data_IF_454366653271
#
_entry.id   IF_454366653271
#
_cell.length_a   1.000
_cell.length_b   1.000
_cell.length_c   1.000
_cell.angle_alpha   90.00
_cell.angle_beta   90.00
_cell.angle_gamma   90.00
#
_symmetry.space_group_name_H-M   'P 1'
#
loop_
_entity.id
_entity.type
_entity.pdbx_description
1 polymer ?
#
# COMPACT_ATOMS: atom_id res chain seq x y z
N UNK A 1 16.26 28.08 7.67
CA UNK A 1 14.90 27.76 8.92
C UNK A 1 13.86 27.88 8.05
N UNK A 2 13.59 29.00 7.26
CA UNK A 2 12.62 29.72 6.67
C UNK A 2 11.87 28.50 5.16
N UNK A 3 13.20 28.70 4.50
CA UNK A 3 13.09 27.46 3.58
C UNK A 3 12.63 25.64 3.60
N UNK A 4 12.79 25.96 4.65
CA UNK A 4 12.26 24.40 5.14
C UNK A 4 11.01 24.05 5.74
N UNK A 5 10.58 25.22 6.03
CA UNK A 5 9.57 25.39 6.51
C UNK A 5 8.29 24.94 5.60
N UNK A 6 8.43 26.11 4.59
CA UNK A 6 7.71 25.83 3.28
C UNK A 6 7.75 24.98 2.09
N UNK A 7 8.80 24.26 2.68
CA UNK A 7 8.83 22.57 1.89
C UNK A 7 7.77 21.48 2.57
N UNK A 8 8.22 21.50 3.72
CA UNK A 8 7.77 20.86 4.77
C UNK A 8 6.00 21.23 4.62
N UNK A 9 5.95 22.48 4.77
CA UNK A 9 4.24 23.09 4.30
C UNK A 9 3.53 22.30 3.12
N UNK A 10 4.29 22.36 2.34
CA UNK A 10 3.89 22.33 0.86
C UNK A 10 3.74 20.36 0.80
N UNK A 11 4.67 19.82 1.59
CA UNK A 11 4.93 18.63 1.70
C UNK A 11 3.37 18.01 1.87
N UNK A 12 2.86 18.66 3.41
CA UNK A 12 1.66 17.90 3.87
C UNK A 12 0.22 18.49 3.30
N UNK A 13 0.54 19.67 3.06
CA UNK A 13 -0.69 19.95 2.11
C UNK A 13 -1.11 19.09 1.02
N UNK A 14 -0.37 18.80 0.11
CA UNK A 14 -0.43 17.49 -0.72
C UNK A 14 -0.77 15.99 -0.44
N UNK A 15 0.24 15.98 0.94
CA UNK A 15 -0.63 14.21 1.49
C UNK A 15 -1.69 14.70 2.02
N UNK A 16 -2.39 15.89 2.58
CA UNK A 16 -3.73 16.14 2.76
C UNK A 16 -4.74 15.93 1.78
N UNK A 17 -4.69 16.52 0.87
CA UNK A 17 -5.58 16.52 -0.41
C UNK A 17 -5.56 15.33 -1.16
N UNK A 18 -4.31 14.64 -1.19
CA UNK A 18 -4.24 13.14 -1.53
C UNK A 18 -5.06 12.42 -1.37
N UNK A 19 -5.02 12.54 0.53
CA UNK A 19 -5.81 11.75 1.50
C UNK A 19 -7.52 11.97 1.08
N UNK A 20 -7.67 13.31 1.78
CA UNK A 20 -9.11 13.69 1.12
C UNK A 20 -9.79 13.08 -0.10
N UNK A 21 -8.56 13.12 -1.33
CA UNK A 21 -9.33 13.24 -2.86
C UNK A 21 -9.77 10.82 -2.46
N UNK A 22 -8.73 10.76 -1.74
CA UNK A 22 -8.64 9.05 -1.51
C UNK A 22 -10.13 8.61 -0.39
N UNK A 23 -10.20 9.11 0.34
CA UNK A 23 -11.37 8.84 1.20
C UNK A 23 -12.62 9.76 0.94
N UNK A 24 -12.56 10.57 -0.01
CA UNK A 24 -14.04 10.88 -0.78
C UNK A 24 -14.01 10.14 -1.88
N UNK A 25 -13.45 9.69 -2.75
CA UNK A 25 -13.89 8.89 -4.37
C UNK A 25 -13.98 7.83 -3.46
N UNK A 26 -13.49 6.85 -2.66
CA UNK A 26 -13.93 5.42 -1.86
C UNK A 26 -15.22 5.27 -1.58
N UNK A 27 -14.81 6.41 -0.33
CA UNK A 27 -16.22 6.44 0.30
C UNK A 27 -17.54 6.74 -0.11
N UNK A 28 -17.30 7.71 -1.10
CA UNK A 28 -18.70 8.62 -1.09
C UNK A 28 -19.04 7.61 -3.10
N UNK A 29 -18.16 7.86 -3.97
CA UNK A 29 -18.56 6.82 -4.95
C UNK A 29 -18.28 5.28 -5.15
N UNK A 30 -17.51 4.66 -4.35
CA UNK A 30 -17.32 3.60 -4.46
C UNK A 30 -18.04 2.50 -3.21
N UNK A 31 -18.24 3.16 -2.15
CA UNK A 31 -19.07 2.95 -0.87
C UNK A 31 -17.78 1.64 -0.67
N UNK A 32 -16.69 1.77 -0.84
CA UNK A 32 -15.83 0.88 -0.30
C UNK A 32 -14.75 1.84 1.04
N UNK A 33 -14.16 0.79 1.78
CA UNK A 33 -13.56 1.24 3.17
C UNK A 33 -12.07 1.78 2.33
N UNK A 34 -11.54 3.31 2.66
CA UNK A 34 -11.06 4.16 1.88
C UNK A 34 -9.51 3.76 2.74
N UNK A 35 -9.54 3.22 3.81
CA UNK A 35 -8.23 2.66 4.90
C UNK A 35 -6.43 2.69 4.19
N UNK A 36 -6.90 1.69 3.27
CA UNK A 36 -5.93 1.38 2.90
C UNK A 36 -5.16 1.98 1.49
N UNK A 37 -6.16 2.62 0.94
CA UNK A 37 -6.00 3.93 -0.21
C UNK A 37 -4.99 4.92 0.58
N UNK A 38 -5.57 5.23 1.38
CA UNK A 38 -5.51 6.61 2.12
C UNK A 38 -3.94 6.42 2.85
N UNK A 39 -3.43 5.32 3.53
CA UNK A 39 -2.27 4.49 3.72
C UNK A 39 -1.02 4.45 2.50
N UNK A 40 -1.54 3.97 1.31
CA UNK A 40 -0.60 4.32 0.02
C UNK A 40 -0.55 5.61 -0.67
N UNK A 41 -1.52 6.20 -0.17
CA UNK A 41 -1.24 7.72 -0.51
C UNK A 41 -0.39 8.95 0.10
N UNK A 42 -0.69 8.75 1.31
CA UNK A 42 0.14 9.16 2.49
C UNK A 42 1.87 8.67 2.20
N UNK A 43 2.01 7.18 2.04
CA UNK A 43 3.31 6.79 1.63
C UNK A 43 3.85 6.82 0.22
N UNK A 44 3.10 6.96 -0.29
CA UNK A 44 3.88 7.30 -1.86
C UNK A 44 3.84 8.52 -1.87
N UNK A 45 3.42 9.82 -1.32
CA UNK A 45 3.81 10.93 -1.61
C UNK A 45 5.44 11.44 -0.96
N UNK A 46 6.29 11.57 -1.81
CA UNK A 46 7.46 11.65 -1.59
C UNK A 46 8.15 13.10 -2.26
N UNK A 47 9.22 13.60 -1.99
CA UNK A 47 9.59 14.93 -2.17
C UNK A 47 9.63 15.19 -3.81
N UNK A 48 10.32 13.94 -4.45
CA UNK A 48 9.90 13.93 -5.69
C UNK A 48 8.80 12.85 -6.42
N UNK A 49 8.64 13.49 -7.94
CA UNK A 49 7.80 12.41 -8.45
C UNK A 49 7.96 11.21 -8.70
N UNK A 50 9.81 11.05 -9.11
CA UNK A 50 10.35 9.85 -9.56
C UNK A 50 10.34 8.89 -8.65
N UNK A 51 11.07 9.40 -6.79
CA UNK A 51 10.61 8.38 -5.65
C UNK A 51 9.61 8.37 -5.48
N UNK A 52 7.99 8.74 -5.23
CA UNK A 52 6.91 8.66 -5.31
C UNK A 52 6.53 7.37 -6.19
N UNK A 53 6.65 7.32 -7.38
CA UNK A 53 6.79 5.88 -8.42
C UNK A 53 6.61 5.28 -7.85
N UNK A 54 8.41 4.86 -7.84
CA UNK A 54 9.34 3.90 -7.28
C UNK A 54 8.31 3.35 -6.31
N UNK A 55 8.15 4.28 -4.70
CA UNK A 55 7.67 3.64 -3.86
C UNK A 55 6.10 2.88 -3.77
N UNK A 56 5.25 3.90 -4.92
CA UNK A 56 4.17 2.80 -5.51
C UNK A 56 4.35 1.87 -6.25
N UNK A 57 5.38 1.54 -6.85
CA UNK A 57 5.28 0.30 -7.17
C UNK A 57 5.73 -0.71 -6.56
N UNK A 58 6.50 -0.06 -5.31
CA UNK A 58 7.16 -1.18 -3.96
C UNK A 58 5.74 -1.61 -3.36
N UNK A 59 5.47 -0.75 -3.28
CA UNK A 59 4.15 -1.12 -2.32
C UNK A 59 3.51 -2.04 -3.46
N UNK A 60 2.66 -1.43 -4.59
CA UNK A 60 1.79 -2.66 -5.37
C UNK A 60 2.38 -4.41 -5.06
N UNK A 61 3.74 -4.31 -5.71
CA UNK A 61 4.38 -5.52 -5.53
C UNK A 61 4.32 -6.00 -4.29
N UNK A 62 4.64 -5.79 -3.07
CA UNK A 62 4.43 -5.98 -2.03
C UNK A 62 3.17 -6.44 -1.24
N UNK A 63 2.15 -5.46 -1.67
CA UNK A 63 0.77 -6.11 -1.55
C UNK A 63 0.59 -7.11 -2.33
N UNK A 64 0.37 -7.22 -3.43
CA UNK A 64 -0.03 -8.63 -4.35
C UNK A 64 0.79 -9.95 -3.88
N UNK A 65 2.40 -9.54 -3.37
CA UNK A 65 2.96 -11.01 -3.03
C UNK A 65 3.22 -11.03 -1.47
N UNK A 66 2.20 -10.62 -0.12
CA UNK A 66 2.00 -10.69 0.66
C UNK A 66 0.69 -11.22 0.50
N UNK A 67 -0.52 -10.93 -0.26
CA UNK A 67 -1.94 -11.29 -0.48
C UNK A 67 -1.68 -12.89 -1.24
N UNK A 68 -0.74 -13.24 -2.02
CA UNK A 68 -0.47 -14.61 -2.88
C UNK A 68 0.03 -15.26 -1.17
N UNK A 69 0.56 -15.37 -0.44
CA UNK A 69 1.56 -15.73 -0.23
C UNK A 69 0.26 -16.18 1.30
N UNK A 70 -0.74 -14.67 1.84
CA UNK A 70 -1.33 -15.21 2.35
C UNK A 70 -2.79 -15.73 2.51
N UNK A 71 -3.03 -15.75 1.08
CA UNK A 71 -3.90 -17.14 0.62
C UNK A 71 -3.65 -18.22 0.79
N UNK A 72 -2.61 -18.45 0.69
CA UNK A 72 -1.63 -19.45 0.85
C UNK A 72 -1.88 -20.47 2.23
N UNK A 73 -1.41 -19.53 3.08
CA UNK A 73 -0.91 -19.63 4.61
C UNK A 73 -2.46 -20.08 5.25
N UNK A 74 -3.64 -19.30 4.67
CA UNK A 74 -4.94 -19.70 4.60
C UNK A 74 -5.09 -20.97 4.23
N UNK A 75 -5.58 -21.71 3.83
CA UNK A 75 -5.27 -22.92 3.54
C UNK A 75 -4.90 -23.48 4.36
N UNK A 76 -3.75 -23.28 5.27
CA UNK A 76 -3.14 -24.66 5.38
C UNK A 76 -3.56 -24.13 7.01
N UNK A 77 -3.86 -22.83 7.46
CA UNK A 77 -4.40 -22.90 8.94
C UNK A 77 -6.19 -22.80 9.01
N UNK A 78 -6.88 -23.33 8.08
CA UNK A 78 -8.32 -23.16 8.10
C UNK A 78 -7.91 -25.22 8.28
N UNK A 79 -6.85 -25.76 8.39
CA UNK A 79 -7.38 -27.37 7.96
C UNK A 79 -6.97 -27.87 9.06
N UNK A 80 -6.32 -27.18 10.05
CA UNK A 80 -6.18 -27.79 11.77
C UNK A 80 -6.29 -26.59 12.20
N UNK A 81 -6.85 -26.24 12.87
CA UNK A 81 -7.67 -25.07 13.96
C UNK A 81 -6.55 -25.81 15.38
N UNK A 82 -5.63 -25.41 15.42
CA UNK A 82 -5.33 -25.31 16.91
C UNK A 82 -4.17 -24.22 16.90
N UNK A 83 -4.59 -23.28 17.91
CA UNK A 83 -4.22 -22.05 17.83
C UNK A 83 -2.47 -21.82 17.42
N UNK A 84 -1.62 -22.92 18.56
CA UNK A 84 -0.14 -22.25 18.33
C UNK A 84 0.35 -22.86 16.53
N UNK A 85 -0.56 -24.19 16.07
CA UNK A 85 -0.04 -24.71 14.94
C UNK A 85 -0.54 -23.45 14.21
N UNK A 86 -1.32 -22.51 14.00
CA UNK A 86 -2.08 -21.49 13.38
C UNK A 86 -0.80 -20.52 13.40
N UNK A 87 -0.62 -19.67 14.82
CA UNK A 87 0.90 -19.24 14.52
C UNK A 87 2.13 -19.41 14.04
N UNK A 88 2.48 -20.80 14.29
CA UNK A 88 3.91 -21.67 13.66
C UNK A 88 3.49 -20.86 12.03
N UNK A 89 2.85 -21.39 11.36
CA UNK A 89 2.45 -21.37 10.13
C UNK A 89 2.31 -19.53 9.30
N UNK A 90 2.07 -19.05 10.34
CA UNK A 90 2.45 -17.37 10.32
C UNK A 90 3.72 -17.16 10.47
N UNK A 91 4.14 -17.64 11.43
CA UNK A 91 5.84 -17.34 11.70
C UNK A 91 6.94 -17.74 10.43
N UNK A 92 6.27 -18.99 9.84
CA UNK A 92 7.12 -19.84 8.77
C UNK A 92 7.12 -18.68 7.52
N UNK A 93 5.59 -18.28 7.29
CA UNK A 93 4.97 -17.71 6.49
C UNK A 93 5.76 -15.89 6.16
N UNK A 94 5.82 -15.32 7.36
CA UNK A 94 6.86 -14.24 7.32
C UNK A 94 7.94 -13.87 6.92
N UNK A 95 8.72 -15.44 7.32
CA UNK A 95 10.24 -15.33 7.12
C UNK A 95 10.05 -15.55 5.36
N UNK A 96 9.57 -16.82 4.58
CA UNK A 96 8.99 -16.63 3.42
C UNK A 96 8.75 -15.55 2.79
N UNK A 97 7.91 -14.51 3.32
CA UNK A 97 7.83 -13.23 2.53
C UNK A 97 9.06 -12.14 2.34
N UNK A 98 9.68 -12.43 3.83
CA UNK A 98 10.99 -11.55 3.94
C UNK A 98 11.83 -12.11 2.96
N UNK A 99 12.40 -13.51 2.78
CA UNK A 99 13.17 -13.92 1.78
C UNK A 99 12.61 -14.06 0.58
N UNK A 100 11.91 -13.44 0.40
CA UNK A 100 10.89 -13.88 -1.01
C UNK A 100 11.26 -11.99 -1.81
N UNK A 101 10.49 -11.06 -0.99
CA UNK A 101 10.84 -9.59 -1.36
C UNK A 101 12.51 -9.09 -1.63
N UNK A 102 13.15 -10.02 -0.50
CA UNK A 102 14.39 -9.66 -0.62
C UNK A 102 15.48 -10.33 -1.55
N UNK A 103 15.18 -11.23 -2.10
CA UNK A 103 16.43 -12.28 -2.50
C UNK A 103 15.62 -12.49 -4.09
N UNK A 104 14.12 -12.55 -4.43
CA UNK A 104 13.66 -12.95 -5.21
C UNK A 104 13.07 -12.00 -5.96
N UNK A 105 12.59 -10.84 -5.16
CA UNK A 105 12.02 -9.30 -6.24
C UNK A 105 12.92 -7.96 -5.84
N UNK A 106 14.51 -8.45 -5.10
CA UNK A 106 15.41 -7.40 -4.91
C UNK A 106 14.66 -6.24 -4.46
N UNK A 107 13.87 -5.96 -3.73
CA UNK A 107 12.80 -4.86 -3.06
C UNK A 107 12.85 -4.70 -1.43
N UNK A 108 13.50 -4.91 -0.75
CA UNK A 108 13.65 -5.22 0.49
C UNK A 108 12.91 -3.96 1.27
N UNK A 109 12.54 -2.70 0.97
CA UNK A 109 10.99 -2.07 0.90
C UNK A 109 10.00 -2.49 0.82
N UNK A 110 10.09 -3.28 0.27
CA UNK A 110 8.47 -4.35 -0.12
C UNK A 110 8.00 -5.09 1.03
N UNK A 111 9.06 -5.17 2.08
CA UNK A 111 8.75 -6.21 2.97
C UNK A 111 7.88 -5.83 4.32
N UNK A 112 8.13 -4.80 4.71
CA UNK A 112 7.25 -4.13 5.52
C UNK A 112 5.46 -3.97 4.90
N UNK A 113 4.99 -3.72 3.81
CA UNK A 113 3.99 -3.64 3.27
C UNK A 113 3.64 -5.24 2.95
N UNK A 114 4.74 -6.21 2.30
CA UNK A 114 3.84 -7.48 2.50
C UNK A 114 3.55 -8.31 3.38
N UNK A 115 4.41 -7.88 4.85
CA UNK A 115 4.01 -8.39 6.07
C UNK A 115 2.81 -7.77 6.52
N UNK A 116 1.96 -6.90 6.60
CA UNK A 116 1.31 -6.13 6.90
C UNK A 116 -0.02 -6.25 6.05
N UNK A 117 0.36 -6.91 4.63
CA UNK A 117 -0.86 -7.45 3.97
C UNK A 117 -1.30 -8.66 4.47
N UNK A 118 -0.10 -9.62 4.80
CA UNK A 118 -0.44 -10.45 4.75
C UNK A 118 -1.08 -11.06 6.47
N UNK A 119 -0.77 -10.12 7.17
CA UNK A 119 -1.19 -10.54 8.78
C UNK A 119 -2.09 -9.88 8.57
N UNK A 120 -2.83 -8.95 7.63
CA UNK A 120 -4.26 -8.37 7.54
C UNK A 120 -5.17 -9.20 6.68
N UNK A 121 -4.55 -9.97 6.23
CA UNK A 121 -5.38 -11.20 5.57
C UNK A 121 -5.56 -12.47 6.38
N UNK A 122 -4.56 -13.06 6.83
CA UNK A 122 -4.64 -13.84 8.00
C UNK A 122 -5.22 -13.48 9.47
N UNK A 123 -5.55 -12.46 9.86
CA UNK A 123 -6.05 -12.36 10.97
C UNK A 123 -7.19 -11.52 10.89
N UNK A 124 -7.87 -10.81 10.00
CA UNK A 124 -9.30 -10.75 9.26
C UNK A 124 -10.21 -11.63 8.88
N UNK A 125 -10.45 -12.85 9.16
CA UNK A 125 -10.74 -13.98 8.64
C UNK A 125 -12.27 -14.36 9.08
N UNK A 126 -12.40 -13.23 9.99
CA UNK A 126 -14.14 -13.59 10.73
C UNK A 126 -15.25 -13.61 9.62
N UNK A 127 -15.68 -14.20 9.51
CA UNK A 127 -16.70 -14.38 8.39
C UNK A 127 -16.37 -14.36 6.91
N UNK A 128 -15.98 -13.87 6.28
CA UNK A 128 -15.76 -12.97 5.57
C UNK A 128 -14.98 -14.10 4.31
N UNK A 129 -15.15 -14.22 2.78
CA UNK A 129 -14.27 -14.92 1.76
C UNK A 129 -12.91 -13.96 1.62
N UNK A 130 -12.06 -15.03 2.35
CA UNK A 130 -10.29 -14.15 2.24
C UNK A 130 -9.68 -13.69 0.53
N UNK A 131 -10.67 -14.58 -0.53
CA UNK A 131 -9.95 -14.18 -2.18
C UNK A 131 -10.86 -12.38 -2.33
N UNK A 132 -11.89 -12.78 -1.94
CA UNK A 132 -12.71 -11.12 -2.09
C UNK A 132 -11.70 -10.11 -1.54
N UNK A 133 -11.42 -10.33 -0.27
CA UNK A 133 -10.87 -9.41 1.06
C UNK A 133 -9.50 -9.71 0.35
N UNK A 134 -8.33 -9.66 -0.75
CA UNK A 134 -7.55 -9.53 -1.03
C UNK A 134 -7.35 -9.39 -1.84
N UNK A 135 -8.56 -9.33 -2.85
CA UNK A 135 -8.40 -8.45 -3.91
C UNK A 135 -9.54 -7.18 -4.04
N UNK A 136 -9.56 -6.62 -3.13
CA UNK A 136 -10.37 -5.49 -2.34
C UNK A 136 -9.52 -5.05 -1.45
N UNK A 137 -8.14 -5.70 -1.10
CA UNK A 137 -7.12 -4.72 -1.09
C UNK A 137 -5.84 -4.71 -1.86
N UNK A 138 -5.89 -5.17 -3.03
CA UNK A 138 -4.95 -5.00 -4.22
C UNK A 138 -5.36 -3.44 -4.69
N UNK A 139 -6.47 -3.90 -5.37
CA UNK A 139 -7.47 -2.85 -6.03
C UNK A 139 -7.71 -1.41 -5.25
N UNK A 140 -7.73 -1.55 -3.93
CA UNK A 140 -7.95 0.13 -2.82
C UNK A 140 -6.44 0.63 -2.91
N UNK A 141 -5.30 0.01 -2.52
CA UNK A 141 -4.14 -0.16 -2.78
C UNK A 141 -3.50 0.76 -4.12
N UNK A 142 -4.16 0.23 -5.20
CA UNK A 142 -3.43 0.45 -6.68
C UNK A 142 -4.48 1.64 -6.87
N UNK A 143 -5.29 1.88 -6.21
CA UNK A 143 -5.92 3.51 -6.21
C UNK A 143 -5.73 4.41 -5.65
N UNK A 144 -4.84 4.15 -4.48
CA UNK A 144 -4.36 5.51 -3.23
C UNK A 144 -3.04 5.47 -4.19
N UNK A 145 -2.41 4.51 -4.82
CA UNK A 145 -1.30 5.08 -5.29
C UNK A 145 -1.11 5.67 -6.84
N UNK A 146 -2.01 5.71 -7.57
CA UNK A 146 -2.49 6.45 -8.26
C UNK A 146 -3.11 7.88 -7.67
N UNK A 147 -3.84 8.25 -7.04
CA UNK A 147 -3.89 8.92 -6.71
C UNK A 147 -3.13 9.99 -5.83
N UNK A 148 -2.49 9.54 -5.15
CA UNK A 148 -0.67 10.24 -4.79
C UNK A 148 -0.12 10.76 -6.10
N UNK A 149 0.13 9.79 -7.13
CA UNK A 149 0.90 9.92 -7.88
C UNK A 149 0.31 11.13 -8.74
N UNK A 150 -0.94 11.05 -9.06
CA UNK A 150 -1.60 12.27 -9.64
C UNK A 150 -1.70 13.57 -9.12
N UNK A 151 -2.23 13.28 -7.74
CA UNK A 151 -1.45 14.70 -7.27
C UNK A 151 -0.17 15.17 -6.86
N UNK A 152 0.71 14.37 -6.51
CA UNK A 152 1.81 14.75 -6.64
C UNK A 152 2.89 15.48 -7.72
N UNK A 153 2.00 14.63 -9.08
CA UNK A 153 2.28 15.25 -10.34
C UNK A 153 1.98 16.78 -10.65
N UNK A 154 -0.10 17.08 -9.92
CA UNK A 154 -0.27 18.19 -10.32
C UNK A 154 0.29 19.27 -8.93
N UNK A 155 0.35 18.77 -8.12
CA UNK A 155 1.05 19.84 -6.82
C UNK A 155 2.43 20.13 -7.01
N UNK A 156 3.16 19.42 -7.24
CA UNK A 156 4.79 19.65 -7.59
C UNK A 156 5.32 20.78 -7.90
N UNK A 157 4.32 21.35 -8.97
CA UNK A 157 4.95 22.40 -9.97
C UNK A 157 5.86 22.38 -11.45
N UNK A 158 6.10 20.56 -11.25
CA UNK A 158 6.44 19.92 -12.49
C UNK A 158 5.44 20.48 -13.50
N UNK A 159 4.23 20.42 -13.60
CA UNK A 159 3.34 20.61 -14.72
C UNK A 159 3.28 22.67 -15.13
N UNK A 160 3.72 23.12 -13.99
CA UNK A 160 4.00 24.30 -14.81
C UNK A 160 5.10 24.44 -15.78
N UNK A 161 6.21 23.94 -15.19
CA UNK A 161 7.74 23.70 -16.08
C UNK A 161 6.97 23.29 -17.76
N UNK A 162 6.68 22.55 -17.79
CA UNK A 162 6.14 21.12 -18.36
C UNK A 162 5.53 22.52 -19.67
N UNK A 163 4.51 23.22 -19.08
CA UNK A 163 3.88 23.83 -19.87
C UNK A 163 4.25 25.18 -19.98
N UNK A 164 5.73 26.10 -19.63
CA UNK A 164 6.21 26.81 -19.77
C UNK A 164 7.27 26.59 -20.78
N UNK A 165 7.47 25.08 -21.28
CA UNK A 165 8.27 25.20 -22.25
C UNK A 165 7.36 24.53 -23.64
N UNK A 166 6.27 24.48 -23.90
CA UNK A 166 5.49 24.37 -24.73
C UNK A 166 5.00 25.94 -24.91
#
# INVERSE_FOLDING_TARGET
MKIEHKEILNKSLRISISVFLCVFLLKVLLNVNPFYAAIAAVSCLQGTIRDSFRVGIERVIGTIFGGVIGLFAIYFITTESTDFKGSFVMALSMIIIILGCTYILRKPSSNTIACIVFLGITTNMEGRDPYFWAGKRILTTIIGVIIALACNWILSGEYKKLKRKK
#
